data_IF_030907782386
#
_entry.id   IF_030907782386
#
_cell.length_a   1.000
_cell.length_b   1.000
_cell.length_c   1.000
_cell.angle_alpha   90.00
_cell.angle_beta   90.00
_cell.angle_gamma   90.00
#
_symmetry.space_group_name_H-M   'P 1'
#
loop_
_entity.id
_entity.type
_entity.pdbx_description
1 polymer ?
#
# COMPACT_ATOMS: atom_id res chain seq x y z
N UNK A 1 -7.56 15.60 -4.11
CA UNK A 1 -6.11 14.36 -4.44
C UNK A 1 -6.85 13.19 -5.44
N UNK A 2 -6.14 12.84 -6.00
CA UNK A 2 -6.91 11.19 -7.06
C UNK A 2 -6.12 10.49 -5.75
N UNK A 3 -7.25 9.18 -5.71
CA UNK A 3 -6.40 8.30 -5.12
C UNK A 3 -5.33 7.65 -5.28
N UNK A 4 -5.07 7.16 -6.73
CA UNK A 4 -3.49 7.51 -7.28
C UNK A 4 -2.29 8.42 -7.00
N UNK A 5 -2.67 9.63 -6.60
CA UNK A 5 -1.39 10.77 -6.38
C UNK A 5 -1.57 10.27 -4.47
N UNK A 6 -2.63 9.92 -3.77
CA UNK A 6 -2.73 9.61 -2.61
C UNK A 6 -1.66 8.10 -1.80
N UNK A 7 -2.07 7.62 -3.04
CA UNK A 7 -1.11 5.91 -2.97
C UNK A 7 0.57 6.20 -3.46
N UNK A 8 0.47 6.93 -4.16
CA UNK A 8 2.20 7.05 -4.68
C UNK A 8 3.09 7.83 -3.60
N UNK A 9 1.89 9.12 -3.26
CA UNK A 9 2.98 9.57 -2.13
C UNK A 9 2.96 8.75 -0.94
N UNK A 10 1.76 7.48 -0.46
CA UNK A 10 2.06 6.73 0.76
C UNK A 10 3.05 5.88 0.22
N UNK A 11 2.94 5.17 -0.65
CA UNK A 11 4.41 4.57 -0.91
C UNK A 11 5.26 5.06 -1.12
N UNK A 12 6.01 6.22 -1.52
CA UNK A 12 7.07 6.68 -1.70
C UNK A 12 7.52 7.31 -0.73
N UNK A 13 6.47 7.27 0.86
CA UNK A 13 6.91 7.41 2.01
C UNK A 13 7.31 6.42 2.90
N UNK A 14 6.77 5.50 2.62
CA UNK A 14 7.19 3.89 2.82
C UNK A 14 8.45 3.67 2.77
N UNK A 15 8.93 3.54 1.39
CA UNK A 15 10.63 3.26 0.82
C UNK A 15 11.09 4.17 1.47
N UNK A 16 10.64 5.61 1.37
CA UNK A 16 11.69 6.89 2.69
C UNK A 16 11.94 6.44 4.08
N UNK A 17 11.12 5.12 4.41
CA UNK A 17 11.14 5.05 5.41
C UNK A 17 10.60 6.11 6.83
N UNK A 18 9.98 7.26 5.68
CA UNK A 18 9.10 8.18 6.59
C UNK A 18 7.76 7.83 6.75
N UNK A 19 7.70 6.70 6.88
CA UNK A 19 5.90 6.24 7.52
C UNK A 19 6.17 5.51 8.47
N UNK A 20 5.85 6.04 9.65
CA UNK A 20 5.42 5.36 11.21
C UNK A 20 3.84 4.80 11.20
N UNK A 21 4.26 3.33 10.26
CA UNK A 21 2.97 2.56 10.62
C UNK A 21 2.75 2.20 11.58
N UNK A 22 3.23 1.74 12.92
CA UNK A 22 3.00 1.82 13.64
C UNK A 22 2.07 2.57 14.74
N UNK A 23 2.00 4.10 14.25
CA UNK A 23 1.09 4.66 14.89
C UNK A 23 -0.52 4.54 14.15
N UNK A 24 -0.20 3.65 12.96
CA UNK A 24 -1.33 2.93 12.17
C UNK A 24 -2.19 1.71 12.45
N UNK A 25 -1.26 1.00 13.72
CA UNK A 25 -2.20 0.19 14.65
C UNK A 25 -3.70 -0.35 14.51
N UNK A 26 -3.99 1.01 15.01
CA UNK A 26 -5.29 1.29 14.95
C UNK A 26 -6.38 2.56 13.54
N UNK A 27 -6.94 1.89 13.15
CA UNK A 27 -7.60 3.07 12.63
C UNK A 27 -7.14 4.33 12.49
N UNK A 28 -6.29 4.84 11.65
CA UNK A 28 -6.33 6.36 11.66
C UNK A 28 -6.77 7.56 10.63
N UNK A 29 -6.85 8.38 10.83
CA UNK A 29 -6.57 9.43 9.25
C UNK A 29 -5.31 9.50 8.78
N UNK A 30 -5.30 9.48 7.53
CA UNK A 30 -3.81 9.64 7.09
C UNK A 30 -4.06 10.96 5.43
N UNK A 31 -3.59 12.26 5.66
CA UNK A 31 -4.01 12.96 4.65
C UNK A 31 -5.63 12.98 4.79
N UNK A 32 -6.55 12.93 5.48
CA UNK A 32 -7.67 12.79 5.21
C UNK A 32 -8.78 11.65 4.79
N UNK A 33 -7.68 10.23 5.07
CA UNK A 33 -8.10 9.07 4.40
C UNK A 33 -8.22 8.18 5.57
N UNK A 34 -9.25 7.49 5.90
CA UNK A 34 -8.68 6.50 7.42
C UNK A 34 -8.30 5.36 6.89
N UNK A 35 -7.09 4.64 7.32
CA UNK A 35 -6.27 3.60 7.26
C UNK A 35 -6.19 3.27 8.38
N UNK A 36 -5.56 1.43 8.19
CA UNK A 36 -5.42 0.64 8.91
C UNK A 36 -4.24 -0.41 8.89
N UNK A 37 -3.35 -0.38 10.02
CA UNK A 37 -2.01 -1.22 9.53
C UNK A 37 -2.08 -2.48 10.06
N UNK A 38 -2.22 -3.63 9.77
CA UNK A 38 -1.92 -4.86 10.12
C UNK A 38 -0.79 -5.46 10.11
N UNK A 39 0.43 -5.76 10.76
CA UNK A 39 2.05 -6.34 10.67
C UNK A 39 1.55 -7.90 10.33
N UNK A 40 2.47 -8.01 9.20
CA UNK A 40 2.67 -8.96 8.68
C UNK A 40 3.81 -9.66 9.31
N UNK A 41 3.44 -11.04 9.70
CA UNK A 41 4.23 -11.94 10.90
C UNK A 41 4.04 -13.17 10.06
N UNK A 42 5.52 -13.83 10.15
CA UNK A 42 5.72 -15.15 9.42
C UNK A 42 6.07 -15.86 10.41
N UNK A 43 6.76 -17.47 10.76
CA UNK A 43 6.69 -17.84 11.75
C UNK A 43 7.48 -17.55 12.57
N UNK A 44 8.92 -16.48 12.09
CA UNK A 44 10.34 -16.35 12.91
C UNK A 44 10.29 -14.46 12.98
N UNK A 45 9.04 -14.23 12.88
CA UNK A 45 9.44 -12.99 12.81
C UNK A 45 7.91 -11.62 12.40
N UNK A 46 8.19 -10.74 12.60
CA UNK A 46 7.43 -9.44 11.75
C UNK A 46 8.25 -9.46 10.16
N UNK A 47 8.01 -9.60 9.19
CA UNK A 47 8.60 -9.55 8.17
C UNK A 47 7.78 -8.09 7.44
N UNK A 48 7.15 -7.32 7.60
CA UNK A 48 6.15 -6.28 6.65
C UNK A 48 5.39 -5.53 7.57
N UNK A 49 4.28 -4.92 6.49
CA UNK A 49 3.04 -4.77 7.00
C UNK A 49 1.64 -4.81 6.14
N UNK A 50 0.65 -4.62 6.38
CA UNK A 50 -0.60 -4.36 5.03
C UNK A 50 -1.42 -3.31 6.03
N UNK A 51 -1.57 -2.49 4.59
CA UNK A 51 -2.43 -1.38 4.98
C UNK A 51 -3.64 -1.46 4.33
N UNK A 52 -4.66 -1.88 5.25
CA UNK A 52 -6.05 -1.34 4.66
C UNK A 52 -7.03 -0.58 4.84
N UNK A 53 -7.65 -0.49 4.34
CA UNK A 53 -8.81 1.13 4.01
C UNK A 53 -9.97 0.31 4.80
N UNK A 54 -10.83 0.49 6.02
CA UNK A 54 -11.58 0.19 6.45
C UNK A 54 -12.86 0.90 6.05
N UNK A 55 -12.39 2.58 5.69
CA UNK A 55 -14.15 3.14 5.89
C UNK A 55 -13.91 3.98 4.68
N UNK A 56 -13.64 3.58 3.45
CA UNK A 56 -13.08 4.34 2.13
C UNK A 56 -14.64 3.44 1.01
N UNK A 57 -15.23 4.72 1.07
CA UNK A 57 -16.42 5.08 -0.30
C UNK A 57 -16.20 4.65 -1.17
N UNK A 58 -15.27 4.58 -2.02
CA UNK A 58 -15.09 3.37 -2.75
C UNK A 58 -13.98 2.65 -2.69
N UNK A 59 -13.58 1.67 -3.61
CA UNK A 59 -12.59 -0.05 -3.30
C UNK A 59 -11.48 0.52 -3.62
N UNK A 60 -10.95 0.99 -2.35
CA UNK A 60 -9.48 1.32 -2.41
C UNK A 60 -8.22 0.31 -1.65
N UNK A 61 -7.19 -0.09 -2.83
CA UNK A 61 -6.82 -1.72 -2.77
C UNK A 61 -5.88 -1.34 -1.41
N UNK A 62 -5.90 -2.76 -1.20
CA UNK A 62 -4.61 -3.39 -0.14
C UNK A 62 -2.85 -3.15 -0.64
N UNK A 63 -2.76 -2.30 0.77
CA UNK A 63 -1.34 -2.17 0.49
C UNK A 63 -0.47 -3.48 1.00
N UNK A 64 0.81 -4.19 0.55
CA UNK A 64 1.68 -5.10 1.71
C UNK A 64 3.11 -4.35 1.00
N UNK A 65 4.18 -4.19 2.28
CA UNK A 65 4.77 -3.98 2.43
C UNK A 65 5.86 -4.73 3.17
N UNK A 66 6.60 -5.78 2.50
CA UNK A 66 7.59 -6.45 3.07
C UNK A 66 9.02 -5.62 3.03
N UNK A 67 9.85 -5.58 4.38
CA UNK A 67 11.20 -4.87 4.93
C UNK A 67 12.07 -5.67 4.45
N UNK A 68 11.94 -7.03 4.54
CA UNK A 68 12.95 -8.20 4.04
C UNK A 68 13.26 -8.15 2.35
N UNK A 69 12.06 -7.92 1.92
CA UNK A 69 12.37 -8.26 0.25
C UNK A 69 12.51 -6.46 -0.11
N UNK A 70 12.27 -5.58 0.38
CA UNK A 70 11.84 -4.07 0.06
C UNK A 70 10.80 -4.30 -1.24
N UNK A 71 9.87 -5.34 -0.85
CA UNK A 71 8.88 -5.45 -1.39
C UNK A 71 7.33 -4.41 -1.38
N UNK A 72 7.20 -4.11 -2.61
CA UNK A 72 5.86 -3.21 -2.25
C UNK A 72 4.67 -3.21 -3.13
N UNK A 73 3.42 -4.33 -3.07
CA UNK A 73 2.47 -4.36 -3.78
C UNK A 73 1.45 -3.36 -3.35
N UNK A 74 0.77 -3.30 -4.42
CA UNK A 74 -0.97 -3.00 -4.29
C UNK A 74 -2.04 -4.02 -4.95
N UNK A 75 -2.70 -4.26 -4.05
CA UNK A 75 -3.68 -5.39 -4.34
C UNK A 75 -3.25 -6.46 -5.23
N UNK A 76 -1.84 -7.37 -4.40
CA UNK A 76 -0.81 -7.45 -5.19
C UNK A 76 -0.22 -8.10 -6.69
N UNK A 77 -0.37 -6.47 -6.83
CA UNK A 77 0.17 -5.69 -8.40
C UNK A 77 1.64 -4.86 -7.65
N UNK A 78 2.15 -4.83 -8.52
CA UNK A 78 3.31 -3.98 -8.15
C UNK A 78 3.10 -3.12 -8.05
N UNK A 79 3.10 -2.12 -6.89
CA UNK A 79 2.77 -0.53 -6.81
C UNK A 79 3.27 0.21 -7.84
N UNK A 80 4.12 0.23 -8.89
CA UNK A 80 4.37 0.91 -9.99
C UNK A 80 3.88 0.80 -11.09
N UNK A 81 3.54 -0.87 -11.66
CA UNK A 81 2.17 -1.19 -12.40
C UNK A 81 0.73 -0.62 -12.13
N UNK A 82 0.79 -0.61 -10.76
CA UNK A 82 -0.86 -0.18 -10.51
C UNK A 82 -1.14 1.50 -11.23
N UNK A 83 0.49 1.76 -10.37
CA UNK A 83 0.12 3.74 -10.76
C UNK A 83 0.74 4.03 -12.72
N UNK A 84 0.96 3.40 -12.76
CA UNK A 84 1.61 3.36 -14.32
C UNK A 84 0.70 2.33 -15.00
N UNK A 85 -0.85 2.51 -15.59
CA UNK A 85 -1.73 1.92 -16.28
C UNK A 85 -0.77 2.03 -17.96
N UNK A 86 0.40 2.27 -18.04
CA UNK A 86 0.87 2.88 -19.47
C UNK A 86 1.27 0.81 -20.06
N UNK A 87 0.28 0.37 -20.88
CA UNK A 87 0.06 -0.32 -21.91
C UNK A 87 -0.10 -2.03 -21.90
N UNK A 88 -0.95 -2.22 -21.05
CA UNK A 88 -1.82 -3.60 -21.43
C UNK A 88 -2.79 -3.66 -22.66
N UNK A 89 -2.42 -2.95 -23.75
CA UNK A 89 -2.88 -2.84 -25.02
C UNK A 89 -1.97 -3.26 -26.29
N UNK A 90 -2.24 -5.08 -25.84
CA UNK A 90 -2.45 -5.27 -27.35
C UNK A 90 -2.34 -7.13 -27.44
N UNK A 91 -3.51 -7.47 -27.19
CA UNK A 91 -3.83 -8.61 -27.85
C UNK A 91 -2.98 -10.03 -28.21
N UNK A 92 -2.66 -11.17 -27.77
CA UNK A 92 -2.13 -12.26 -28.79
C UNK A 92 -3.24 -12.55 -29.67
N UNK A 93 -3.34 -12.61 -31.34
CA UNK A 93 -4.18 -12.83 -31.96
C UNK A 93 -3.62 -14.07 -32.04
#
# INVERSE_FOLDING_TARGET
MTIEQYLYRLCRNILNERFDWRKYLTTRSYFGRDLCVTPLHVSYGQIGYTIHFPYSRDPMPELAYDWEMDDLTIDEKDWQKWLSPEEDDEEEE
#
